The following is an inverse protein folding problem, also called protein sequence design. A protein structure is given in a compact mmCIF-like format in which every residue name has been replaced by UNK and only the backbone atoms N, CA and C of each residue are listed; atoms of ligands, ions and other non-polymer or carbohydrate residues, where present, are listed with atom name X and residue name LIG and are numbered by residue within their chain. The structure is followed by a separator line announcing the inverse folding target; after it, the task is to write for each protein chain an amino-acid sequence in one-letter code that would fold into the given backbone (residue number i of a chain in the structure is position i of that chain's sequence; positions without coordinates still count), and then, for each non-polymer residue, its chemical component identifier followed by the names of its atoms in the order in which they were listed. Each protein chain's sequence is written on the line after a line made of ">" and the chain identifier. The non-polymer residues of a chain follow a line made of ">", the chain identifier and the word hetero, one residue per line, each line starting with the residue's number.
data_IF_876173959231
#
_entry.id   IF_876173959231
#
_cell.length_a   1.000
_cell.length_b   1.000
_cell.length_c   1.000
_cell.angle_alpha   90.00
_cell.angle_beta   90.00
_cell.angle_gamma   90.00
#
_symmetry.space_group_name_H-M   'P 1'
#
loop_
_entity.id
_entity.type
_entity.pdbx_description
1 polymer ?
#
# COMPACT_ATOMS: atom_id res chain seq x y z
N UNK A 1 -11.31 -0.82 -10.00
CA UNK A 1 -9.99 -1.38 -9.81
C UNK A 1 -9.68 -0.53 -8.56
N UNK A 2 -8.85 0.94 -9.19
CA UNK A 2 -8.36 1.51 -7.95
C UNK A 2 -9.06 2.02 -6.91
N UNK A 3 -9.94 2.41 -7.20
CA UNK A 3 -10.70 3.09 -6.06
C UNK A 3 -11.28 1.99 -5.04
N UNK A 4 -11.38 0.48 -4.81
CA UNK A 4 -11.40 -0.74 -4.39
C UNK A 4 -10.02 -0.81 -3.82
N UNK A 5 -9.19 -0.80 -4.32
CA UNK A 5 -7.65 -0.75 -4.00
C UNK A 5 -7.66 0.33 -2.47
N UNK A 6 -7.99 1.82 -2.92
CA UNK A 6 -8.18 2.68 -2.00
C UNK A 6 -8.54 2.12 -1.13
N UNK A 7 -9.97 1.67 -1.06
CA UNK A 7 -10.15 1.64 0.04
C UNK A 7 -10.11 0.46 0.44
N UNK A 8 -9.49 -0.79 0.47
CA UNK A 8 -8.37 -1.78 0.90
C UNK A 8 -7.28 -1.22 1.59
N UNK A 9 -6.65 -0.57 1.55
CA UNK A 9 -5.50 0.24 2.18
C UNK A 9 -5.87 1.15 2.96
N UNK A 10 -6.62 2.03 2.58
CA UNK A 10 -7.42 2.74 3.55
C UNK A 10 -7.94 1.83 4.78
N UNK A 11 -8.60 0.92 4.52
CA UNK A 11 -9.05 0.14 5.44
C UNK A 11 -7.75 -0.83 6.04
N UNK A 12 -7.00 -1.30 5.75
CA UNK A 12 -5.45 -1.83 6.12
C UNK A 12 -4.85 -0.81 7.18
N UNK A 13 -4.81 0.35 6.28
CA UNK A 13 -3.80 1.60 6.99
C UNK A 13 -4.68 2.03 8.39
N UNK A 14 -5.98 2.00 8.27
CA UNK A 14 -6.95 2.65 9.71
C UNK A 14 -6.73 1.26 10.88
N UNK A 15 -6.33 -0.01 10.29
CA UNK A 15 -6.18 -1.28 11.60
C UNK A 15 -4.56 -0.99 11.66
N UNK A 16 -3.65 -0.85 11.12
CA UNK A 16 -2.24 -0.57 11.72
C UNK A 16 -2.50 0.63 12.48
N UNK A 17 -3.28 1.85 12.23
CA UNK A 17 -3.42 3.25 13.18
C UNK A 17 -3.31 2.61 14.23
N UNK A 18 -4.45 1.69 14.81
CA UNK A 18 -4.50 1.52 16.36
C UNK A 18 -3.45 0.92 16.80
N UNK A 19 -2.29 -0.09 15.89
CA UNK A 19 -1.35 -0.37 16.73
C UNK A 19 0.09 0.78 16.64
N UNK A 20 -0.23 1.41 15.32
CA UNK A 20 1.10 2.33 15.21
C UNK A 20 0.48 3.81 16.41
N UNK A 21 2.10 4.32 16.68
CA UNK A 21 2.21 5.18 17.83
C UNK A 21 1.77 6.35 17.24
N UNK A 22 2.02 6.69 15.80
CA UNK A 22 1.42 7.88 15.18
C UNK A 22 0.85 7.21 14.03
N UNK A 23 -0.54 7.77 13.74
CA UNK A 23 -1.51 7.73 12.87
C UNK A 23 -1.14 7.80 11.44
N UNK A 24 -1.33 7.54 10.45
CA UNK A 24 -1.60 7.57 9.07
C UNK A 24 -2.60 8.40 8.91
N UNK A 25 -2.31 9.52 8.07
CA UNK A 25 -3.51 10.67 7.99
C UNK A 25 -4.43 10.03 7.01
N UNK A 26 -5.08 9.06 6.99
CA UNK A 26 -6.11 8.38 5.82
C UNK A 26 -7.24 9.14 5.73
N UNK A 27 -7.75 10.80 6.08
CA UNK A 27 -7.83 11.27 5.96
C UNK A 27 -7.79 12.13 4.57
N UNK A 28 -6.15 11.90 4.47
CA UNK A 28 -6.22 12.99 2.89
C UNK A 28 -6.25 11.48 2.15
N UNK A 29 -6.88 10.56 2.25
CA UNK A 29 -7.27 9.51 0.66
C UNK A 29 -6.23 9.30 0.53
N UNK A 30 -6.01 9.34 -0.87
CA UNK A 30 -4.78 9.21 -1.53
C UNK A 30 -3.18 9.81 -1.38
N UNK A 31 -3.61 10.97 -1.00
CA UNK A 31 -2.27 11.78 -0.79
C UNK A 31 -2.00 11.80 0.75
N UNK A 32 -2.20 10.28 1.65
CA UNK A 32 -2.07 9.85 2.90
C UNK A 32 -0.45 9.72 3.03
N UNK A 33 0.31 10.08 3.20
CA UNK A 33 1.81 9.71 3.33
C UNK A 33 1.86 8.44 4.71
N UNK A 34 2.57 7.43 3.86
CA UNK A 34 2.80 6.18 4.26
C UNK A 34 4.42 6.16 4.64
N UNK A 35 5.07 6.63 3.82
CA UNK A 35 6.54 5.95 4.20
C UNK A 35 7.21 7.08 3.47
N UNK A 36 8.74 7.42 4.59
CA UNK A 36 9.76 8.34 4.42
C UNK A 36 9.08 9.56 4.79
N UNK A 37 10.07 10.71 4.24
CA UNK A 37 9.95 11.85 5.09
C UNK A 37 9.06 13.08 5.74
N UNK A 38 7.55 12.20 5.63
CA UNK A 38 6.28 12.47 6.12
C UNK A 38 5.48 11.40 6.00
N UNK A 39 5.94 10.16 5.89
CA UNK A 39 5.22 8.60 6.70
C UNK A 39 5.67 8.73 8.62
N UNK A 40 4.50 7.52 8.51
CA UNK A 40 4.81 7.16 9.75
C UNK A 40 4.88 5.98 10.18
N UNK A 41 5.24 5.19 8.91
CA UNK A 41 5.59 3.67 8.97
C UNK A 41 7.27 3.85 8.41
N UNK A 42 8.05 3.22 9.79
CA UNK A 42 9.04 2.52 9.56
C UNK A 42 9.18 1.44 8.96
N UNK A 43 10.53 1.06 8.47
CA UNK A 43 10.23 -0.50 7.79
C UNK A 43 9.81 -1.89 8.14
N UNK A 44 9.34 -1.95 9.26
CA UNK A 44 8.13 -2.99 9.51
C UNK A 44 6.92 -2.69 9.66
N UNK A 45 6.77 -1.83 9.85
CA UNK A 45 5.19 -0.68 9.34
C UNK A 45 4.59 -1.36 7.74
N UNK A 46 6.18 -0.58 7.18
CA UNK A 46 5.65 -1.16 5.51
C UNK A 46 5.90 -2.01 5.42
N UNK A 47 6.05 -3.16 5.82
CA UNK A 47 6.25 -4.72 5.43
C UNK A 47 5.07 -5.25 6.06
N UNK A 48 4.27 -5.00 7.35
CA UNK A 48 3.37 -4.97 7.76
C UNK A 48 2.02 -4.80 6.74
N UNK A 49 2.31 -3.44 6.19
CA UNK A 49 1.36 -2.62 5.43
C UNK A 49 0.78 -3.34 3.83
N UNK A 50 2.11 -3.90 3.76
CA UNK A 50 2.85 -4.79 2.16
C UNK A 50 1.89 -5.89 2.63
N UNK A 51 1.95 -7.00 3.13
CA UNK A 51 1.00 -8.11 3.50
C UNK A 51 -0.10 -8.18 4.18
N UNK A 52 -0.36 -6.89 4.34
CA UNK A 52 -1.85 -6.76 4.65
C UNK A 52 -2.55 -6.40 3.54
N UNK A 53 -1.98 -5.66 2.64
CA UNK A 53 -2.45 -4.99 1.28
C UNK A 53 -3.06 -6.05 0.19
N UNK A 54 -1.67 -6.91 0.10
CA UNK A 54 -1.22 -8.29 -0.71
C UNK A 54 -2.84 -9.53 -0.32
N UNK A 55 -2.75 -9.53 0.98
CA UNK A 55 -3.86 -10.87 1.50
C UNK A 55 -5.00 -9.92 1.35
N UNK A 56 -5.45 -8.88 1.37
CA UNK A 56 -6.95 -8.04 1.13
C UNK A 56 -6.93 -8.66 -0.10
N UNK A 57 -6.10 -7.89 -1.31
CA UNK A 57 -6.48 -7.59 -2.39
C UNK A 57 -6.40 -9.60 -3.29
N UNK A 58 -5.67 -10.13 -2.70
CA UNK A 58 -5.89 -11.66 -3.17
C UNK A 58 -7.41 -12.14 -2.69
N UNK A 59 -7.88 -12.03 -1.20
CA UNK A 59 -9.24 -12.03 -0.81
C UNK A 59 -10.14 -11.73 -1.57
N UNK A 60 -9.92 -10.24 -2.03
CA UNK A 60 -10.97 -9.49 -3.01
C UNK A 60 -10.84 -9.96 -4.36
N UNK A 61 -9.55 -9.72 -4.79
CA UNK A 61 -9.53 -10.38 -6.35
C UNK A 61 -8.93 -11.47 -6.84
N UNK A 62 -9.13 -12.56 -5.79
CA UNK A 62 -8.41 -13.77 -6.32
C UNK A 62 -6.83 -14.36 -6.74
N UNK A 63 -6.44 -12.39 -6.92
CA UNK A 63 -5.56 -12.64 -7.34
C UNK A 63 -4.15 -12.69 -6.31
N UNK A 64 -3.31 -13.15 -6.11
CA UNK A 64 -1.32 -13.16 -5.61
C UNK A 64 -0.72 -12.24 -6.17
N UNK A 65 -0.80 -11.37 -5.28
CA UNK A 65 0.39 -10.16 -5.74
C UNK A 65 1.97 -10.04 -5.09
N UNK A 66 2.79 -9.70 -5.16
CA UNK A 66 3.72 -9.72 -4.44
C UNK A 66 4.51 -8.47 -5.46
N UNK A 67 4.25 -7.18 -3.79
CA UNK A 67 4.86 -5.95 -3.91
C UNK A 67 6.40 -6.29 -3.89
N UNK A 68 6.58 -6.72 -3.12
CA UNK A 68 8.09 -7.11 -2.73
C UNK A 68 9.24 -7.71 -3.72
N UNK A 69 8.62 -8.76 -4.58
CA UNK A 69 9.46 -9.20 -5.96
C UNK A 69 9.70 -8.41 -7.05
N UNK A 70 9.02 -7.18 -7.67
CA UNK A 70 9.59 -6.57 -8.18
C UNK A 70 10.98 -5.12 -7.83
N UNK A 71 10.76 -5.22 -6.52
CA UNK A 71 11.81 -3.84 -5.82
C UNK A 71 13.08 -3.93 -5.47
N UNK A 72 14.25 -4.16 -7.04
CA UNK A 72 14.79 -3.33 -7.20
C UNK A 72 14.50 -1.79 -6.89
N UNK A 73 14.40 -1.33 -5.22
CA UNK A 73 14.09 0.20 -4.93
C UNK A 73 15.15 1.32 -5.68
N UNK A 74 14.26 2.44 -6.69
CA UNK A 74 15.23 2.98 -7.09
C UNK A 74 14.70 4.30 -5.98
N UNK A 75 15.63 5.03 -5.51
CA UNK A 75 15.23 5.75 -4.28
C UNK A 75 14.92 6.96 -4.85
N UNK A 76 14.58 7.19 -5.87
CA UNK A 76 13.55 8.45 -6.73
C UNK A 76 12.35 8.22 -6.89
N UNK A 77 11.43 7.04 -6.62
CA UNK A 77 10.30 6.94 -6.75
C UNK A 77 9.47 5.65 -6.18
N UNK A 78 9.92 5.92 -4.90
CA UNK A 78 9.15 4.77 -3.79
C UNK A 78 7.80 4.66 -4.21
N UNK A 79 7.08 3.58 -5.02
CA UNK A 79 5.19 3.18 -4.58
C UNK A 79 4.82 3.62 -3.75
N UNK A 80 5.52 3.17 -2.20
CA UNK A 80 5.08 3.35 -1.19
C UNK A 80 5.40 4.45 -0.29
N UNK A 81 5.11 5.67 -1.21
CA UNK A 81 5.50 7.23 -0.43
C UNK A 81 3.67 7.45 0.33
N UNK A 82 2.77 7.31 -0.92
CA UNK A 82 1.60 7.51 -0.13
C UNK A 82 0.48 6.50 -1.07
N UNK A 83 -1.04 6.62 -0.29
CA UNK A 83 -1.80 5.70 -0.81
C UNK A 83 -1.82 5.20 -1.84
N UNK A 84 -2.09 6.75 -2.60
CA UNK A 84 -2.40 6.73 -3.80
C UNK A 84 -1.36 5.90 -5.16
N UNK A 85 0.07 6.53 -4.49
CA UNK A 85 0.88 5.90 -5.24
C UNK A 85 1.16 4.29 -5.02
N UNK A 86 0.79 3.65 -4.10
CA UNK A 86 0.32 2.27 -3.87
C UNK A 86 -0.59 1.75 -4.35
N UNK A 87 -1.70 2.30 -4.20
CA UNK A 87 -2.95 1.85 -5.27
C UNK A 87 -2.93 1.34 -6.67
N UNK A 88 -2.40 2.59 -7.30
CA UNK A 88 -1.98 2.96 -8.38
C UNK A 88 -0.63 1.49 -8.91
N UNK A 89 0.53 1.37 -8.20
CA UNK A 89 1.16 0.41 -8.54
C UNK A 89 1.13 -0.92 -8.59
N UNK A 90 -0.05 -1.55 -7.15
CA UNK A 90 -0.73 -2.41 -7.23
C UNK A 90 -1.96 -2.64 -8.49
N UNK A 91 -2.39 -1.41 -8.79
CA UNK A 91 -3.18 -1.51 -10.01
C UNK A 91 -2.69 -2.22 -10.94
N UNK A 92 -1.08 -1.35 -11.26
CA UNK A 92 -0.77 -1.85 -12.20
C UNK A 92 -0.28 -3.50 -12.85
N UNK A 93 0.12 -3.69 -11.57
CA UNK A 93 0.78 -5.28 -11.02
C UNK A 93 -0.55 -6.45 -11.26
N UNK A 94 -1.80 -5.90 -10.85
CA UNK A 94 -2.92 -6.65 -11.44
C UNK A 94 -3.25 -7.07 -12.70
N UNK A 95 -3.38 -5.78 -13.21
CA UNK A 95 -3.51 -5.43 -14.66
C UNK A 95 -2.00 -6.39 -15.98
N UNK A 96 -0.78 -6.38 -15.09
CA UNK A 96 0.37 -6.36 -15.83
C UNK A 96 0.06 -7.88 -15.68
N UNK A 97 -0.17 -9.44 -14.43
CA UNK A 97 -0.45 -9.85 -14.57
C UNK A 97 -1.21 -11.00 -16.11
N UNK A 98 -2.03 -10.18 -16.52
CA UNK A 98 -2.62 -10.97 -17.60
C UNK A 98 -2.14 -11.15 -18.69
N UNK A 99 -0.57 -10.70 -19.15
CA UNK A 99 0.25 -11.39 -20.22
C UNK A 99 0.46 -12.71 -20.24
#
# INVERSE_FOLDING_TARGET
>A
MRDEIIAILLKVCNELNEQLKNKIEIGKGEQAPLFGKHGVLDSLGLVNLIVSAESEVEDKFGKSLMLTDGTSLPEANSPFRTIGSLAYYITDLLEDEKQ
#
